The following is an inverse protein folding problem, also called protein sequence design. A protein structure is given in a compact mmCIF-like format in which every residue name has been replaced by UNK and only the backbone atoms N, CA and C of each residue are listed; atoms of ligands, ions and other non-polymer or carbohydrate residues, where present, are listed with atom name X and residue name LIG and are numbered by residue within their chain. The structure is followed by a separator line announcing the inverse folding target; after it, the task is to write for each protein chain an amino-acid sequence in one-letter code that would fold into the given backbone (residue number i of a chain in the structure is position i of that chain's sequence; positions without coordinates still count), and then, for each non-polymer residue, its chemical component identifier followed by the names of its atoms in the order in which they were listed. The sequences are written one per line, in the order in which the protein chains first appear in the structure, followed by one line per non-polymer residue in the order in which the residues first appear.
data_IF_621295335551
#
_entry.id   IF_621295335551
#
_cell.length_a   1.000
_cell.length_b   1.000
_cell.length_c   1.000
_cell.angle_alpha   90.00
_cell.angle_beta   90.00
_cell.angle_gamma   90.00
#
_symmetry.space_group_name_H-M   'P 1'
#
loop_
_entity.id
_entity.type
_entity.pdbx_description
1 polymer ?
#
# COMPACT_ATOMS: atom_id res chain seq x y z
N UNK A 1 -23.57 31.34 6.70
CA UNK A 1 -22.18 30.74 6.52
C UNK A 1 -21.27 30.80 8.45
N UNK A 2 -21.47 29.11 8.75
CA UNK A 2 -21.49 28.81 9.73
C UNK A 2 -19.52 29.31 10.32
N UNK A 3 -19.24 30.44 11.20
CA UNK A 3 -18.13 30.53 11.34
C UNK A 3 -17.34 29.45 11.63
N UNK A 4 -16.48 28.35 11.08
CA UNK A 4 -15.97 27.29 11.42
C UNK A 4 -14.75 28.23 12.11
N UNK A 5 -14.77 28.18 13.89
CA UNK A 5 -14.07 27.78 15.06
C UNK A 5 -12.50 27.64 15.05
N UNK A 6 -11.54 28.93 14.05
CA UNK A 6 -10.63 28.98 14.45
C UNK A 6 -9.99 30.51 14.01
N UNK A 7 -10.96 31.27 13.44
CA UNK A 7 -11.10 33.26 12.93
C UNK A 7 -9.87 33.38 12.20
N UNK A 8 -9.03 32.03 11.46
CA UNK A 8 -8.24 32.33 10.53
C UNK A 8 -8.82 32.04 8.72
N UNK A 9 -9.05 33.50 8.43
CA UNK A 9 -8.71 33.05 6.89
C UNK A 9 -8.62 31.97 6.10
N UNK A 10 -8.84 31.24 5.26
CA UNK A 10 -8.54 30.42 4.38
C UNK A 10 -7.26 30.96 3.78
N UNK A 11 -6.91 31.73 3.09
CA UNK A 11 -5.89 32.54 2.39
C UNK A 11 -4.62 32.33 3.41
N UNK A 12 -4.98 33.31 5.07
CA UNK A 12 -3.81 32.68 5.44
C UNK A 12 -3.58 31.68 6.30
N UNK A 13 -4.46 30.63 6.42
CA UNK A 13 -4.19 29.35 6.68
C UNK A 13 -3.12 28.53 5.71
N UNK A 14 -3.29 28.42 4.55
CA UNK A 14 -2.52 28.57 3.38
C UNK A 14 -1.30 29.21 3.41
N UNK A 15 -0.98 30.13 3.71
CA UNK A 15 0.14 31.19 3.72
C UNK A 15 1.05 30.78 4.62
N UNK A 16 0.62 29.98 5.98
CA UNK A 16 1.30 28.94 6.95
C UNK A 16 1.73 28.05 6.59
N UNK A 17 1.11 27.29 6.37
CA UNK A 17 1.56 25.69 5.64
C UNK A 17 2.44 25.88 4.27
N UNK A 18 2.05 27.22 3.57
CA UNK A 18 3.20 27.45 2.33
C UNK A 18 4.62 27.85 3.17
N UNK A 19 5.07 28.79 4.08
CA UNK A 19 5.85 29.44 4.39
C UNK A 19 6.45 28.46 4.95
N UNK A 20 5.69 27.61 5.90
CA UNK A 20 6.43 26.58 6.94
C UNK A 20 7.33 25.51 5.56
N UNK A 21 6.44 24.97 4.97
CA UNK A 21 6.61 23.83 4.33
C UNK A 21 8.00 24.32 3.34
N UNK A 22 8.37 25.92 2.80
CA UNK A 22 9.15 26.07 1.85
C UNK A 22 10.57 25.85 3.08
N UNK A 23 10.73 26.48 4.07
CA UNK A 23 11.67 26.65 5.03
C UNK A 23 12.22 25.38 5.62
N UNK A 24 10.53 24.11 6.42
CA UNK A 24 10.84 23.26 6.95
C UNK A 24 10.68 21.67 6.72
N UNK A 25 9.85 21.95 5.28
CA UNK A 25 9.61 20.56 4.32
C UNK A 25 10.37 19.84 3.63
N UNK A 26 10.32 18.52 3.53
CA UNK A 26 10.86 17.59 2.56
C UNK A 26 11.01 17.62 1.59
N UNK A 27 12.14 18.23 1.05
CA UNK A 27 12.43 18.75 -0.55
C UNK A 27 13.61 17.29 -1.10
N UNK A 28 13.85 16.81 -0.69
CA UNK A 28 14.94 15.72 -1.38
C UNK A 28 14.55 14.45 -1.23
N UNK A 29 13.06 13.96 -1.70
CA UNK A 29 12.54 12.42 -2.39
C UNK A 29 12.70 12.43 -3.31
N UNK A 30 12.95 11.29 -3.71
CA UNK A 30 13.22 11.05 -5.08
C UNK A 30 12.30 11.12 -6.97
N UNK A 31 11.11 11.58 -6.07
CA UNK A 31 10.06 11.61 -6.45
C UNK A 31 9.67 13.10 -6.26
N UNK A 32 10.04 13.87 -6.01
CA UNK A 32 10.25 15.19 -5.87
C UNK A 32 11.06 16.24 -7.24
N UNK A 33 10.69 17.57 -7.55
CA UNK A 33 11.23 18.06 -8.49
C UNK A 33 10.90 17.91 -10.04
N UNK A 34 9.97 16.92 -10.09
CA UNK A 34 9.66 16.23 -11.45
C UNK A 34 7.78 16.63 -11.70
N UNK A 35 7.91 16.73 -13.21
CA UNK A 35 6.17 16.94 -13.29
C UNK A 35 5.82 15.34 -14.07
N UNK A 36 6.91 14.66 -14.36
CA UNK A 36 6.91 13.56 -14.96
C UNK A 36 5.17 12.72 -13.93
N UNK A 37 3.93 12.71 -14.54
CA UNK A 37 2.89 12.04 -14.34
C UNK A 37 3.03 10.49 -13.73
N UNK A 38 3.92 9.72 -14.39
CA UNK A 38 4.02 8.39 -14.21
C UNK A 38 4.89 8.36 -13.29
N UNK A 39 5.87 9.02 -12.78
CA UNK A 39 6.55 9.12 -11.55
C UNK A 39 5.75 9.70 -10.62
N UNK A 40 5.53 10.53 -10.37
CA UNK A 40 4.43 10.99 -9.53
C UNK A 40 3.43 10.08 -9.19
N UNK A 41 2.31 9.21 -10.02
CA UNK A 41 1.77 8.42 -9.83
C UNK A 41 2.10 7.51 -9.06
N UNK A 42 3.36 6.55 -9.78
CA UNK A 42 3.99 5.31 -9.24
C UNK A 42 4.36 5.73 -7.27
N UNK A 43 4.83 6.77 -6.93
CA UNK A 43 5.35 7.16 -5.61
C UNK A 43 3.91 7.63 -5.17
N UNK A 44 3.20 7.75 -5.59
CA UNK A 44 1.49 7.83 -4.62
C UNK A 44 0.81 6.61 -4.24
N UNK A 45 1.15 5.95 -5.23
CA UNK A 45 0.95 4.30 -4.97
C UNK A 45 1.84 3.53 -3.97
N UNK A 46 2.56 3.52 -3.87
CA UNK A 46 3.73 3.21 -3.53
C UNK A 46 3.56 3.44 -1.85
N UNK A 47 3.22 4.75 -1.62
CA UNK A 47 3.32 5.65 -0.41
C UNK A 47 1.78 5.19 0.51
N UNK A 48 0.48 4.76 -0.26
CA UNK A 48 -0.03 4.46 -0.17
C UNK A 48 -0.10 3.32 1.28
N UNK A 49 -0.22 3.37 2.85
CA UNK A 49 -0.05 2.70 3.80
C UNK A 49 1.63 2.22 4.14
N UNK A 50 2.23 3.34 3.39
CA UNK A 50 3.44 2.68 3.52
C UNK A 50 4.80 3.67 3.97
N UNK A 51 5.27 3.77 4.54
CA UNK A 51 6.49 5.05 4.99
C UNK A 51 7.92 5.33 3.68
N UNK A 52 7.98 6.37 3.78
CA UNK A 52 8.82 6.72 2.73
C UNK A 52 10.28 6.33 2.52
N UNK A 53 10.99 5.69 3.97
CA UNK A 53 11.83 5.12 4.20
C UNK A 53 12.07 3.83 3.05
N UNK A 54 10.69 3.06 3.44
CA UNK A 54 10.96 2.06 2.71
C UNK A 54 10.27 2.00 1.27
N UNK A 55 9.80 3.09 0.95
CA UNK A 55 9.50 2.85 -0.35
C UNK A 55 10.26 3.53 -1.69
N UNK A 56 11.41 4.28 -0.97
CA UNK A 56 12.58 4.54 -2.01
C UNK A 56 13.42 3.43 -2.12
N UNK A 57 14.00 2.65 -1.99
CA UNK A 57 14.76 1.63 -2.78
C UNK A 57 13.62 0.79 -3.91
N UNK A 58 12.32 0.85 -3.48
CA UNK A 58 11.45 0.01 -4.18
C UNK A 58 11.15 0.86 -5.31
N UNK A 59 10.76 2.35 -5.26
CA UNK A 59 10.58 3.11 -6.45
C UNK A 59 11.52 2.99 -7.32
N UNK A 60 13.25 3.76 -6.69
CA UNK A 60 14.27 3.57 -7.85
C UNK A 60 14.22 2.06 -8.66
N UNK A 61 13.83 0.92 -7.79
CA UNK A 61 14.40 -0.12 -8.58
C UNK A 61 13.38 -0.65 -9.80
N UNK A 62 12.13 -0.02 -8.72
CA UNK A 62 10.61 -0.37 -10.32
C UNK A 62 11.23 0.68 -11.22
N UNK A 63 11.39 2.31 -11.06
CA UNK A 63 11.64 2.85 -12.79
C UNK A 63 13.33 2.04 -13.11
N UNK A 64 13.63 1.57 -12.66
CA UNK A 64 15.29 0.90 -12.98
C UNK A 64 14.82 0.09 -14.09
N UNK A 65 13.77 -0.76 -14.41
CA UNK A 65 13.11 -2.06 -14.73
C UNK A 65 11.79 -1.38 -15.59
N UNK A 66 11.20 -0.50 -15.24
CA UNK A 66 9.82 0.07 -16.00
C UNK A 66 10.32 1.35 -16.22
N UNK A 67 10.89 2.00 -16.64
CA UNK A 67 11.29 3.34 -16.88
C UNK A 67 10.13 4.75 -17.43
N UNK A 68 8.97 4.18 -17.71
CA UNK A 68 7.81 4.68 -18.20
C UNK A 68 6.52 3.81 -18.26
N UNK A 69 5.21 4.64 -18.48
CA UNK A 69 4.34 3.68 -18.52
C UNK A 69 3.98 2.54 -19.93
N UNK A 70 4.86 3.16 -21.14
CA UNK A 70 4.77 2.03 -21.71
C UNK A 70 5.60 0.54 -21.43
N UNK A 71 6.51 0.80 -20.94
CA UNK A 71 7.15 -0.63 -20.15
C UNK A 71 6.40 -0.95 -19.32
N UNK A 72 6.09 -0.15 -18.49
CA UNK A 72 4.84 -1.09 -17.00
C UNK A 72 3.89 -1.74 -18.14
N UNK A 73 3.16 -1.02 -18.87
CA UNK A 73 1.09 -0.97 -19.70
C UNK A 73 2.19 -2.71 -20.08
N UNK A 74 3.21 -2.83 -20.85
CA UNK A 74 3.37 -4.34 -21.66
C UNK A 74 4.14 -5.17 -20.78
N UNK A 75 4.73 -5.11 -19.29
CA UNK A 75 5.12 -6.12 -18.24
C UNK A 75 4.53 -7.22 -18.22
N UNK A 76 4.59 -8.85 -18.02
CA UNK A 76 3.63 -9.57 -17.52
C UNK A 76 3.62 -9.19 -15.73
N UNK A 77 2.39 -9.09 -15.52
CA UNK A 77 2.09 -9.21 -14.07
C UNK A 77 2.84 -9.76 -12.75
N UNK A 78 3.47 -10.75 -13.10
CA UNK A 78 4.46 -11.51 -12.21
C UNK A 78 5.67 -10.79 -12.09
N UNK A 79 6.06 -10.34 -12.91
CA UNK A 79 7.17 -9.31 -13.24
C UNK A 79 6.96 -8.11 -12.44
N UNK A 80 5.74 -7.11 -12.28
CA UNK A 80 5.30 -6.39 -11.28
C UNK A 80 5.22 -6.77 -10.17
N UNK A 81 5.02 -7.69 -9.87
CA UNK A 81 4.70 -8.13 -8.47
C UNK A 81 5.63 -8.70 -7.48
N UNK A 82 7.03 -8.87 -8.93
CA UNK A 82 7.53 -9.24 -8.02
C UNK A 82 8.99 -8.58 -7.40
N UNK A 83 8.77 -7.51 -8.12
CA UNK A 83 9.69 -6.06 -7.60
C UNK A 83 8.40 -5.56 -6.81
N UNK A 84 7.49 -5.43 -6.66
CA UNK A 84 6.68 -5.08 -5.91
C UNK A 84 6.52 -5.77 -4.42
N UNK A 85 7.28 -7.02 -4.03
CA UNK A 85 7.75 -8.13 -2.79
C UNK A 85 8.15 -7.89 -1.97
N UNK A 86 7.29 -7.64 -0.88
CA UNK A 86 7.82 -7.16 0.67
C UNK A 86 7.35 -5.64 0.97
N UNK A 87 7.05 -5.18 -0.48
CA UNK A 87 6.13 -3.83 0.07
C UNK A 87 4.91 -4.06 0.67
N UNK A 88 4.09 -4.90 0.34
CA UNK A 88 2.52 -5.07 0.68
C UNK A 88 1.45 -4.60 0.28
N UNK A 89 0.33 -5.34 0.58
CA UNK A 89 -0.88 -5.03 0.01
C UNK A 89 -0.83 -4.36 -1.95
N UNK A 90 -0.53 -5.58 -2.18
CA UNK A 90 -0.24 -6.31 -4.00
C UNK A 90 -0.83 -6.09 -4.49
N UNK A 91 -2.60 -5.77 -4.24
CA UNK A 91 -3.73 -5.06 -4.93
C UNK A 91 -3.53 -3.93 -5.23
N UNK A 92 -2.34 -2.78 -4.76
CA UNK A 92 -2.01 -1.63 -5.37
C UNK A 92 -1.21 -1.74 -6.55
N UNK A 93 -0.12 -3.14 -6.36
CA UNK A 93 0.57 -3.22 -7.60
C UNK A 93 -0.19 -4.25 -9.15
N UNK A 94 -1.04 -4.08 -8.51
CA UNK A 94 -2.23 -4.96 -9.66
C UNK A 94 -3.09 -3.67 -10.60
N UNK A 95 -3.54 -3.13 -9.17
CA UNK A 95 -4.82 -1.99 -9.85
C UNK A 95 -3.41 -1.07 -10.47
N UNK A 96 -2.11 -0.82 -10.25
CA UNK A 96 -1.12 0.01 -10.72
C UNK A 96 -0.93 -0.88 -12.31
N UNK A 97 -0.54 -1.95 -12.71
CA UNK A 97 0.00 -2.49 -13.42
C UNK A 97 -1.62 -2.06 -14.47
N UNK A 98 -3.18 -2.81 -13.79
CA UNK A 98 -4.04 -2.37 -14.83
C UNK A 98 -4.43 -1.19 -15.18
N UNK A 99 -4.05 -0.29 -14.01
CA UNK A 99 -4.18 0.96 -14.88
C UNK A 99 -3.22 1.60 -15.75
N UNK A 100 -2.03 1.13 -15.86
CA UNK A 100 -0.75 1.56 -16.95
C UNK A 100 -1.96 0.80 -18.16
N UNK A 101 -2.65 -0.24 -18.35
CA UNK A 101 -2.71 -0.90 -19.34
C UNK A 101 -4.14 -0.14 -19.85
N UNK A 102 -4.65 0.02 -19.06
CA UNK A 102 -5.94 1.28 -19.03
C UNK A 102 -5.33 2.26 -19.75
N UNK A 103 -4.68 3.18 -19.64
CA UNK A 103 -3.84 4.40 -19.85
C UNK A 103 -3.19 4.19 -21.56
N UNK A 104 -2.14 2.97 -21.61
CA UNK A 104 -1.93 2.32 -22.89
C UNK A 104 -3.07 2.59 -24.28
N UNK A 105 -4.25 1.93 -23.53
CA UNK A 105 -5.47 1.28 -24.21
C UNK A 105 -6.65 2.78 -24.83
N UNK A 106 -6.70 3.23 -23.74
CA UNK A 106 -7.35 4.14 -23.72
C UNK A 106 -7.23 5.71 -23.51
N UNK A 107 -6.07 6.34 -23.45
CA UNK A 107 -5.28 7.29 -23.28
C UNK A 107 -4.18 7.95 -24.68
N UNK A 108 -4.28 6.83 -25.33
CA UNK A 108 -2.76 6.61 -26.28
C UNK A 108 -1.44 6.15 -25.81
N UNK A 109 -1.25 5.97 -24.47
CA UNK A 109 0.00 6.00 -23.59
C UNK A 109 0.19 7.35 -22.93
N UNK A 110 -0.43 8.29 -22.90
CA UNK A 110 -0.35 9.52 -22.35
C UNK A 110 -1.58 9.67 -21.18
N UNK A 111 -0.34 9.78 -20.16
CA UNK A 111 -1.20 9.81 -18.80
C UNK A 111 -2.18 11.05 -18.66
N UNK A 112 -3.56 10.25 -18.17
CA UNK A 112 -4.66 11.83 -18.33
C UNK A 112 -4.61 12.88 -17.56
N UNK A 113 -4.83 13.90 -17.40
CA UNK A 113 -4.54 15.60 -17.07
C UNK A 113 -5.78 16.15 -16.53
N UNK A 114 -6.89 15.21 -16.64
CA UNK A 114 -8.48 15.35 -16.29
C UNK A 114 -8.50 14.52 -15.01
N UNK A 115 -9.07 15.63 -13.56
CA UNK A 115 -9.39 14.72 -12.30
C UNK A 115 -10.27 13.64 -12.75
N UNK A 116 -11.14 13.90 -13.50
CA UNK A 116 -12.25 12.38 -13.55
C UNK A 116 -11.35 11.31 -14.35
N UNK A 117 -10.77 11.85 -15.14
CA UNK A 117 -10.03 10.71 -15.68
C UNK A 117 -9.05 10.22 -15.41
N UNK A 118 -8.18 10.48 -14.19
CA UNK A 118 -7.18 10.17 -13.49
C UNK A 118 -8.00 9.56 -12.07
N UNK A 119 -9.42 9.54 -11.53
CA UNK A 119 -9.99 9.30 -10.38
C UNK A 119 -10.63 7.55 -11.07
N UNK A 120 -11.03 7.85 -12.53
CA UNK A 120 -11.28 6.55 -12.86
C UNK A 120 -10.42 5.69 -13.18
N UNK A 121 -8.69 5.35 -12.93
CA UNK A 121 -7.72 4.79 -13.00
C UNK A 121 -8.20 3.77 -11.99
N UNK A 122 -8.06 2.68 -12.08
CA UNK A 122 -8.07 1.17 -10.75
C UNK A 122 -6.95 1.35 -9.55
N UNK A 123 -7.43 1.84 -8.66
CA UNK A 123 -6.60 1.63 -7.31
C UNK A 123 -6.72 3.61 -7.10
N UNK A 124 -7.25 3.93 -7.93
CA UNK A 124 -6.95 6.02 -7.22
C UNK A 124 -8.41 6.18 -6.48
N UNK A 125 -8.42 7.00 -5.43
CA UNK A 125 -8.92 7.65 -4.83
C UNK A 125 -9.16 8.85 -4.64
N UNK A 126 -9.85 9.49 -4.76
CA UNK A 126 -10.06 11.13 -4.71
C UNK A 126 -9.08 12.15 -4.24
N UNK A 127 -8.45 11.35 -3.08
CA UNK A 127 -7.15 12.32 -2.82
C UNK A 127 -5.65 11.99 -3.23
N UNK A 128 -6.07 10.44 -4.01
CA UNK A 128 -4.69 10.16 -5.07
C UNK A 128 -4.63 10.56 -6.17
N UNK A 129 -5.83 11.04 -6.45
CA UNK A 129 -6.21 11.75 -7.98
C UNK A 129 -5.78 13.23 -7.68
N UNK A 130 -6.18 13.92 -6.62
CA UNK A 130 -5.58 14.99 -6.50
C UNK A 130 -4.55 15.44 -6.04
N UNK A 131 -3.62 14.58 -5.56
CA UNK A 131 -2.40 15.06 -5.57
C UNK A 131 -1.42 14.25 -6.60
N UNK A 132 -1.85 13.60 -7.83
CA UNK A 132 -1.56 13.11 -8.96
C UNK A 132 -1.67 14.69 -9.60
N UNK A 133 -2.66 15.26 -9.76
CA UNK A 133 -3.27 16.36 -10.62
C UNK A 133 -2.66 17.76 -10.09
N UNK A 134 -1.93 17.80 -8.77
CA UNK A 134 -1.93 18.95 -8.03
C UNK A 134 -0.11 18.61 -8.92
N UNK A 135 0.74 17.44 -8.18
CA UNK A 135 2.04 17.69 -8.33
C UNK A 135 2.46 17.68 -9.77
N UNK A 136 1.74 17.23 -10.71
CA UNK A 136 2.12 16.64 -12.20
C UNK A 136 1.20 17.73 -13.01
N UNK A 137 0.28 18.84 -12.89
CA UNK A 137 -0.08 19.58 -13.89
C UNK A 137 -0.75 20.91 -12.62
N UNK A 138 -0.07 21.07 -11.47
CA UNK A 138 -0.68 22.29 -10.85
C UNK A 138 -2.05 22.86 -10.82
N UNK A 139 -2.71 21.59 -10.79
CA UNK A 139 -4.44 21.74 -10.89
C UNK A 139 -4.69 21.57 -9.47
N UNK A 140 -5.47 22.58 -8.72
CA UNK A 140 -6.20 23.71 -7.34
C UNK A 140 -7.19 22.31 -7.09
N UNK A 141 -6.66 20.80 -6.26
CA UNK A 141 -7.63 19.90 -6.20
C UNK A 141 -7.11 19.99 -4.53
N UNK A 142 -8.13 19.61 -3.55
CA UNK A 142 -7.66 19.41 -2.27
C UNK A 142 -7.25 17.57 -2.21
N UNK A 143 -6.46 17.57 -1.17
CA UNK A 143 -6.22 16.12 -0.37
C UNK A 143 -6.84 16.26 0.91
N UNK A 144 -6.96 14.64 0.90
CA UNK A 144 -7.22 13.99 2.39
C UNK A 144 -7.16 12.55 2.77
N UNK A 145 -5.58 12.37 2.94
CA UNK A 145 -4.93 11.20 3.02
C UNK A 145 -5.36 11.00 4.51
N UNK A 146 -4.55 9.81 5.17
CA UNK A 146 -4.85 10.03 6.57
C UNK A 146 -4.19 10.52 7.69
N UNK A 147 -2.79 11.80 6.97
CA UNK A 147 -2.08 12.83 7.60
C UNK A 147 -3.16 14.11 7.63
N UNK A 148 -3.19 14.11 6.15
CA UNK A 148 -4.44 15.83 6.61
C UNK A 148 -5.72 15.40 7.14
N UNK A 149 -6.23 14.11 7.53
CA UNK A 149 -7.43 13.71 8.24
C UNK A 149 -7.15 14.24 9.95
N UNK A 150 -6.33 13.90 10.12
CA UNK A 150 -5.37 14.04 11.61
C UNK A 150 -5.14 15.42 12.06
N UNK A 151 -4.68 16.67 10.79
CA UNK A 151 -4.00 17.83 11.06
C UNK A 151 -5.51 18.23 10.98
N UNK A 152 -6.16 18.17 9.96
CA UNK A 152 -7.88 18.99 10.22
C UNK A 152 -8.33 18.73 11.49
N UNK A 153 -8.67 17.26 11.74
CA UNK A 153 -9.30 16.99 13.06
C UNK A 153 -9.01 17.19 14.01
N UNK A 154 -7.80 18.16 14.27
CA UNK A 154 -6.97 18.66 15.51
C UNK A 154 -6.67 20.32 15.27
N UNK A 155 -6.88 20.91 14.38
CA UNK A 155 -6.98 22.09 13.68
C UNK A 155 -8.12 22.73 14.33
N UNK A 156 -9.32 21.96 13.58
CA UNK A 156 -11.03 22.28 13.66
C UNK A 156 -11.60 21.64 14.61
N UNK A 157 -10.91 20.60 15.16
CA UNK A 157 -11.96 20.13 16.69
C UNK A 157 -12.76 19.36 15.67
N UNK A 158 -12.86 18.27 14.74
CA UNK A 158 -13.53 17.68 14.22
C UNK A 158 -13.53 16.70 15.08
N UNK A 159 -14.82 16.49 15.38
CA UNK A 159 -14.89 15.25 16.58
C UNK A 159 -15.31 13.54 15.82
N UNK A 160 -15.27 12.78 16.18
CA UNK A 160 -15.35 11.13 15.61
C UNK A 160 -14.01 10.39 15.09
N UNK A 161 -14.37 9.52 14.46
CA UNK A 161 -13.16 8.47 13.48
C UNK A 161 -13.75 8.60 11.90
N UNK A 162 -12.20 9.08 11.99
CA UNK A 162 -12.22 9.81 9.87
C UNK A 162 -12.50 8.73 9.03
N UNK A 163 -13.00 7.84 9.52
CA UNK A 163 -13.31 6.79 8.46
C UNK A 163 -14.85 6.62 8.56
N UNK A 164 -15.81 7.63 9.36
CA UNK A 164 -17.03 7.31 9.21
C UNK A 164 -17.47 8.44 8.12
N UNK A 165 -18.46 8.38 7.63
CA UNK A 165 -18.63 9.33 6.11
C UNK A 165 -19.10 10.30 6.50
N UNK A 166 -20.09 11.01 7.33
CA UNK A 166 -20.46 12.28 8.14
C UNK A 166 -19.16 13.03 8.63
N UNK A 167 -18.24 12.17 9.16
CA UNK A 167 -16.69 12.55 9.56
C UNK A 167 -15.89 13.02 8.53
N UNK A 168 -15.94 11.75 7.71
CA UNK A 168 -15.07 12.04 6.49
C UNK A 168 -15.21 13.44 5.69
N UNK A 169 -16.67 13.19 5.51
CA UNK A 169 -17.33 15.04 4.64
C UNK A 169 -17.37 16.24 5.44
N UNK A 170 -17.13 15.99 6.60
CA UNK A 170 -17.12 17.43 7.50
C UNK A 170 -15.28 17.89 6.60
N UNK A 171 -13.94 16.73 6.85
CA UNK A 171 -13.16 16.70 6.26
C UNK A 171 -12.84 17.45 5.10
N UNK A 172 -13.54 16.87 4.70
CA UNK A 172 -13.89 17.05 2.72
C UNK A 172 -13.72 18.72 2.75
N UNK A 173 -15.13 19.01 3.35
CA UNK A 173 -15.33 20.65 3.13
C UNK A 173 -14.36 21.41 3.63
N UNK A 174 -13.50 20.75 4.77
CA UNK A 174 -12.35 22.14 4.91
C UNK A 174 -11.56 21.63 4.26
N UNK A 175 -11.03 20.84 3.81
CA UNK A 175 -10.30 20.67 2.65
C UNK A 175 -10.23 21.41 1.22
N UNK A 176 -11.51 21.15 0.94
CA UNK A 176 -12.09 21.44 -0.44
C UNK A 176 -11.88 23.79 -0.35
N UNK A 177 -12.37 23.88 1.13
CA UNK A 177 -12.49 25.40 1.10
C UNK A 177 -10.90 25.54 1.36
N UNK A 178 -10.21 25.25 1.70
CA UNK A 178 -8.76 26.06 2.04
C UNK A 178 -7.67 25.57 1.08
N UNK A 179 -8.19 24.80 0.34
CA UNK A 179 -6.80 24.77 -0.55
C UNK A 179 -6.92 26.17 -1.41
N UNK A 180 -5.56 26.63 -1.50
CA UNK A 180 -5.69 28.05 -2.40
C UNK A 180 -5.22 27.95 -4.07
N UNK A 181 -5.68 29.12 -4.86
CA UNK A 181 -5.19 29.36 -5.90
C UNK A 181 -3.99 29.24 -6.80
N UNK A 182 -3.00 29.33 -5.60
CA UNK A 182 -1.57 29.69 -6.09
C UNK A 182 -0.73 28.99 -5.18
N UNK A 183 0.56 28.76 -5.30
CA UNK A 183 1.46 27.40 -4.63
C UNK A 183 1.16 26.37 -4.05
N UNK A 184 0.30 25.93 -4.88
CA UNK A 184 -0.71 24.68 -4.57
C UNK A 184 0.07 23.20 -4.45
N UNK A 185 1.17 23.09 -4.84
CA UNK A 185 2.20 22.32 -4.64
C UNK A 185 2.62 21.84 -3.34
N UNK A 186 3.20 23.23 -2.89
CA UNK A 186 3.70 23.55 -1.68
C UNK A 186 2.72 23.67 -0.65
N UNK A 187 1.44 23.86 -0.70
CA UNK A 187 0.68 23.77 0.33
C UNK A 187 0.33 22.16 0.55
N UNK A 188 0.25 21.26 -0.76
CA UNK A 188 0.09 20.08 -0.51
C UNK A 188 0.66 19.48 -0.24
N UNK A 189 1.98 19.13 0.04
CA UNK A 189 3.19 19.03 0.39
C UNK A 189 3.36 19.31 1.59
N UNK A 190 2.88 20.44 2.14
CA UNK A 190 3.18 20.75 3.65
C UNK A 190 2.21 20.35 4.60
N UNK A 191 0.94 20.14 3.86
CA UNK A 191 -0.03 19.27 4.74
C UNK A 191 0.60 17.62 5.08
N UNK A 192 1.00 17.19 3.95
CA UNK A 192 1.83 16.01 4.52
C UNK A 192 2.80 15.80 5.07
N UNK A 193 3.44 16.64 5.18
CA UNK A 193 4.63 17.30 5.79
C UNK A 193 4.75 16.91 7.11
N UNK A 194 3.40 18.17 7.57
CA UNK A 194 3.04 18.47 9.00
C UNK A 194 2.44 17.16 9.69
N UNK A 195 1.44 16.58 8.87
CA UNK A 195 0.74 15.16 9.26
C UNK A 195 1.87 14.19 9.77
N UNK A 196 2.78 14.11 8.85
CA UNK A 196 4.16 12.79 9.06
C UNK A 196 5.30 13.05 9.86
N UNK A 197 5.23 14.59 10.00
CA UNK A 197 6.45 14.71 11.27
C UNK A 197 6.23 15.75 11.98
N UNK A 198 5.32 16.05 12.16
CA UNK A 198 5.03 17.62 13.23
C UNK A 198 3.84 17.30 13.94
N UNK A 199 2.80 17.16 13.18
CA UNK A 199 1.30 16.38 13.40
C UNK A 199 1.19 14.77 13.86
N UNK A 200 2.11 14.40 14.58
CA UNK A 200 2.14 12.74 14.84
C UNK A 200 1.23 12.07 15.26
N UNK A 201 0.93 10.92 15.34
CA UNK A 201 -0.65 10.47 15.92
C UNK A 201 -0.32 10.10 17.51
N UNK A 202 1.39 10.34 18.00
CA UNK A 202 1.32 9.85 19.96
C UNK A 202 1.57 11.05 19.97
N UNK A 203 3.22 11.53 19.56
CA UNK A 203 4.00 12.54 19.85
C UNK A 203 3.88 13.43 19.39
N UNK A 204 2.88 14.02 18.61
CA UNK A 204 2.80 15.95 17.96
C UNK A 204 3.88 16.72 18.87
N UNK A 205 4.80 17.37 17.91
CA UNK A 205 5.94 18.50 18.13
C UNK A 205 4.73 19.78 17.61
N UNK A 206 3.53 20.38 18.31
CA UNK A 206 2.55 21.42 18.48
C UNK A 206 3.68 22.72 18.47
N UNK A 207 4.99 22.81 19.29
CA UNK A 207 5.62 24.12 19.46
C UNK A 207 6.45 24.48 17.74
N UNK A 208 6.60 23.45 17.61
CA UNK A 208 7.11 23.63 16.06
C UNK A 208 5.73 24.05 14.81
N UNK A 209 4.56 23.57 15.19
CA UNK A 209 3.82 23.65 14.14
C UNK A 209 3.10 25.16 13.63
N UNK A 210 3.15 25.30 12.42
CA UNK A 210 2.55 26.42 11.94
C UNK A 210 1.35 27.14 12.18
N UNK A 211 0.22 26.16 12.78
CA UNK A 211 -1.09 26.25 12.79
C UNK A 211 -1.07 25.75 14.49
N UNK A 212 -0.26 26.13 15.01
CA UNK A 212 -0.68 25.52 17.20
C UNK A 212 -1.26 26.84 17.41
N UNK A 213 -0.78 28.31 16.99
CA UNK A 213 -1.98 29.25 17.79
C UNK A 213 -3.51 29.26 17.51
N UNK A 214 -4.09 27.94 16.20
CA UNK A 214 -5.33 28.74 15.53
C UNK A 214 -5.50 27.12 15.65
N UNK A 215 -4.60 25.53 16.82
CA UNK A 215 -5.42 24.59 16.17
C UNK A 215 -6.21 24.26 17.76
N UNK A 216 -7.41 23.81 17.49
CA UNK A 216 -8.41 23.66 18.35
C UNK A 216 -8.41 22.64 19.83
N UNK A 217 -7.41 21.50 18.94
CA UNK A 217 -7.17 20.78 20.22
C UNK A 217 -6.14 21.05 20.99
N UNK A 218 -5.01 21.80 20.49
CA UNK A 218 -3.79 22.58 21.35
C UNK A 218 -4.77 23.15 22.17
N UNK A 219 -5.53 24.26 21.88
CA UNK A 219 -5.79 25.03 22.79
C UNK A 219 -6.90 24.91 24.06
N UNK A 220 -7.79 23.72 23.42
CA UNK A 220 -8.62 22.78 24.28
C UNK A 220 -7.64 21.56 25.38
N UNK A 221 -6.46 21.91 24.65
CA UNK A 221 -5.86 20.29 25.44
C UNK A 221 -5.97 18.52 25.60
N UNK A 222 -6.92 19.21 24.09
CA UNK A 222 -7.62 17.76 23.69
C UNK A 222 -7.18 16.70 22.49
N UNK A 223 -5.51 16.78 22.49
CA UNK A 223 -4.96 16.40 21.32
C UNK A 223 -5.31 14.69 21.43
N UNK A 224 -5.19 14.08 22.17
CA UNK A 224 -5.09 12.65 22.17
C UNK A 224 -6.73 12.53 21.68
N UNK A 225 -7.61 13.30 21.62
CA UNK A 225 -9.17 13.56 21.63
C UNK A 225 -9.60 13.29 20.01
N UNK A 226 -8.46 13.69 19.15
CA UNK A 226 -8.77 13.73 17.84
C UNK A 226 -7.21 13.41 16.64
N UNK A 227 -7.69 12.76 15.97
CA UNK A 227 -9.34 12.16 15.54
C UNK A 227 -9.50 11.38 16.47
N UNK A 228 -10.89 10.60 16.82
CA UNK A 228 -11.32 9.51 17.64
C UNK A 228 -10.84 8.01 16.88
N UNK A 229 -10.08 7.45 18.06
CA UNK A 229 -9.55 5.86 17.00
C UNK A 229 -10.67 5.03 16.24
N UNK A 230 -10.06 4.49 15.87
CA UNK A 230 -11.23 3.43 15.15
C UNK A 230 -11.59 2.56 15.98
N UNK A 231 -12.71 2.15 16.26
CA UNK A 231 -13.10 1.22 16.83
C UNK A 231 -12.22 0.02 16.73
N UNK A 232 -12.00 -0.74 18.19
CA UNK A 232 -11.32 -1.83 18.28
C UNK A 232 -12.45 -3.15 18.01
N UNK A 233 -12.37 -4.02 16.64
CA UNK A 233 -12.78 -5.07 16.27
C UNK A 233 -11.54 -6.19 16.71
N UNK A 234 -12.58 -7.46 17.90
CA UNK A 234 -11.82 -8.79 17.96
C UNK A 234 -11.69 -8.95 16.12
N UNK A 235 -9.93 -9.34 15.90
CA UNK A 235 -9.96 -9.67 14.73
C UNK A 235 -9.88 -11.49 14.66
N UNK A 236 -10.87 -12.23 14.09
CA UNK A 236 -10.97 -13.30 13.39
C UNK A 236 -9.54 -13.84 13.51
N UNK A 237 -9.92 -15.28 14.57
CA UNK A 237 -8.47 -15.96 14.63
C UNK A 237 -8.18 -17.19 12.97
N UNK A 238 -7.60 -17.48 11.99
CA UNK A 238 -8.04 -18.51 11.03
C UNK A 238 -6.69 -19.37 11.27
N UNK A 239 -6.58 -20.68 10.74
CA UNK A 239 -5.23 -21.74 10.44
C UNK A 239 -5.41 -21.86 9.42
N UNK A 240 -4.41 -22.74 8.87
CA UNK A 240 -3.95 -23.00 7.39
C UNK A 240 -2.87 -24.14 7.85
N UNK A 241 -2.96 -25.09 7.04
CA UNK A 241 -1.51 -26.01 6.97
C UNK A 241 -1.21 -25.47 5.68
N UNK A 242 -0.39 -25.50 5.20
CA UNK A 242 0.99 -25.62 3.93
C UNK A 242 1.77 -26.58 3.47
N UNK A 243 1.84 -27.16 2.64
CA UNK A 243 2.79 -27.96 2.02
C UNK A 243 3.98 -27.57 1.69
N UNK A 244 4.91 -27.79 2.05
CA UNK A 244 6.55 -27.31 1.84
C UNK A 244 7.05 -28.32 0.85
N UNK A 245 6.93 -29.02 -0.22
CA UNK A 245 7.17 -29.99 -1.07
C UNK A 245 8.43 -29.74 -1.62
N UNK A 246 9.69 -30.54 -1.54
CA UNK A 246 11.32 -30.18 -1.76
C UNK A 246 11.43 -31.66 -2.57
N UNK A 247 12.15 -31.26 -4.15
CA UNK A 247 12.48 -32.14 -4.62
C UNK A 247 13.55 -31.38 -5.69
N UNK A 248 14.95 -32.27 -5.83
CA UNK A 248 16.62 -31.52 -6.27
C UNK A 248 16.27 -30.22 -6.20
N UNK A 249 16.51 -29.86 -4.87
CA UNK A 249 16.80 -28.10 -4.46
C UNK A 249 15.79 -27.18 -5.28
N UNK A 250 14.65 -28.02 -5.89
CA UNK A 250 13.43 -27.25 -5.97
C UNK A 250 12.42 -27.07 -4.45
N UNK A 251 11.32 -25.79 -4.99
CA UNK A 251 9.93 -26.13 -4.45
C UNK A 251 8.70 -25.92 -4.66
N UNK A 252 7.75 -26.53 -5.00
CA UNK A 252 6.91 -26.15 -5.58
C UNK A 252 5.62 -25.27 -5.37
N UNK A 253 5.58 -24.30 -5.75
CA UNK A 253 4.56 -23.27 -5.82
C UNK A 253 3.42 -23.89 -6.34
N UNK A 254 2.56 -22.84 -6.17
CA UNK A 254 1.00 -22.76 -6.31
C UNK A 254 0.48 -21.31 -6.89
N UNK A 255 -0.09 -21.02 -7.67
CA UNK A 255 -0.46 -19.38 -8.30
C UNK A 255 -1.78 -19.46 -7.47
N UNK A 256 -1.70 -18.07 -6.58
CA UNK A 256 -2.84 -17.57 -5.98
C UNK A 256 -4.18 -17.27 -6.99
N UNK A 257 -5.10 -17.83 -7.15
CA UNK A 257 -6.32 -16.73 -7.53
C UNK A 257 -5.88 -15.38 -7.69
N UNK A 258 -6.68 -14.51 -8.48
CA UNK A 258 -6.30 -13.32 -8.60
C UNK A 258 -7.28 -12.71 -7.59
N UNK A 259 -8.40 -13.20 -6.84
CA UNK A 259 -9.07 -12.59 -5.60
C UNK A 259 -8.78 -13.16 -3.97
N UNK A 260 -8.92 -12.44 -3.22
CA UNK A 260 -8.73 -13.08 -2.02
C UNK A 260 -6.84 -12.64 -1.43
N UNK A 261 -6.85 -13.05 -0.41
CA UNK A 261 -5.38 -12.47 0.06
C UNK A 261 -4.70 -13.17 -0.87
N UNK A 262 -3.18 -12.76 -1.25
CA UNK A 262 -2.28 -13.02 -1.89
C UNK A 262 -2.58 -13.28 -2.93
N UNK A 263 -4.09 -12.82 -3.77
CA UNK A 263 -4.03 -12.97 -4.85
C UNK A 263 -3.02 -12.26 -6.13
N UNK A 264 -3.37 -13.60 -7.09
CA UNK A 264 -2.11 -13.90 -7.90
C UNK A 264 -0.36 -13.90 -7.63
N UNK A 265 -0.01 -13.89 -6.53
CA UNK A 265 1.22 -14.33 -6.04
C UNK A 265 1.63 -15.93 -6.23
N UNK A 266 2.92 -16.38 -6.33
CA UNK A 266 2.64 -17.69 -5.82
C UNK A 266 2.90 -17.95 -4.40
N UNK A 267 2.10 -18.87 -3.96
CA UNK A 267 2.50 -19.57 -2.45
C UNK A 267 2.51 -21.19 -2.25
N UNK A 268 2.92 -21.43 -1.24
CA UNK A 268 3.01 -22.99 -0.79
C UNK A 268 1.25 -23.52 -1.12
N UNK A 269 1.14 -24.84 -1.72
CA UNK A 269 -0.33 -25.42 -1.57
C UNK A 269 -1.01 -25.26 -0.33
N UNK A 270 -1.79 -24.52 -0.22
CA UNK A 270 -2.57 -25.09 1.34
C UNK A 270 -4.04 -26.30 1.19
N UNK A 271 -3.41 -27.06 2.62
CA UNK A 271 -3.99 -28.17 2.76
C UNK A 271 -5.36 -27.74 3.50
N UNK A 272 -6.90 -28.78 3.50
CA UNK A 272 -7.91 -28.25 4.34
C UNK A 272 -7.77 -29.38 5.32
N UNK A 273 -7.93 -28.84 6.44
CA UNK A 273 -8.20 -29.56 7.59
C UNK A 273 -8.84 -30.97 7.72
N UNK A 274 -9.47 -31.49 6.76
CA UNK A 274 -9.66 -32.82 6.45
C UNK A 274 -9.06 -33.40 5.47
N UNK A 275 -8.36 -32.59 4.90
CA UNK A 275 -7.17 -33.43 3.69
C UNK A 275 -6.47 -34.24 4.10
N UNK A 276 -5.78 -34.89 3.90
CA UNK A 276 -4.43 -35.96 3.92
C UNK A 276 -3.45 -35.24 3.12
N UNK A 277 -2.08 -35.31 3.71
CA UNK A 277 -1.29 -34.75 3.06
C UNK A 277 -0.54 -35.40 1.89
N UNK A 278 -0.55 -36.74 2.18
CA UNK A 278 -0.26 -37.60 1.35
C UNK A 278 -1.32 -37.76 0.10
N UNK A 279 -2.32 -37.57 0.18
CA UNK A 279 -3.71 -37.66 -0.88
C UNK A 279 -3.38 -36.58 -1.47
N UNK A 280 -3.49 -35.48 -0.87
CA UNK A 280 -3.53 -34.02 -1.89
C UNK A 280 -1.89 -33.92 -2.69
N UNK A 281 -1.01 -34.31 -2.49
CA UNK A 281 0.52 -33.91 -2.84
C UNK A 281 0.31 -35.54 -4.17
N UNK A 282 -0.57 -36.14 -4.07
CA UNK A 282 -0.88 -37.39 -5.37
C UNK A 282 -1.90 -36.99 -6.10
N UNK A 283 -2.75 -36.69 -5.86
CA UNK A 283 -3.99 -36.42 -6.54
C UNK A 283 -4.02 -34.78 -7.03
N UNK A 284 -3.68 -33.95 -6.37
CA UNK A 284 -3.26 -32.43 -7.04
C UNK A 284 -2.26 -32.65 -7.64
N UNK A 285 -1.35 -33.04 -7.21
CA UNK A 285 0.07 -32.41 -7.79
C UNK A 285 1.40 -33.60 -8.44
N UNK A 286 0.61 -35.19 -8.31
CA UNK A 286 1.46 -35.69 -8.78
C UNK A 286 2.52 -36.71 -8.07
N UNK A 287 2.62 -35.85 -7.07
CA UNK A 287 3.65 -35.79 -6.00
C UNK A 287 3.26 -37.00 -5.10
N UNK A 288 4.64 -37.93 -5.23
CA UNK A 288 4.40 -39.28 -3.95
C UNK A 288 5.45 -38.81 -3.08
N UNK A 289 4.92 -38.38 -2.33
CA UNK A 289 5.08 -38.17 -0.56
C UNK A 289 6.13 -39.31 0.25
N UNK A 290 7.39 -38.37 0.57
CA UNK A 290 8.27 -38.94 0.93
C UNK A 290 8.27 -39.02 2.92
N UNK A 291 9.05 -38.36 3.78
CA UNK A 291 9.05 -37.82 4.78
C UNK A 291 8.41 -36.97 4.95
N UNK A 292 7.36 -37.03 5.32
CA UNK A 292 6.87 -35.46 6.29
C UNK A 292 7.26 -34.76 7.83
N UNK A 293 7.40 -33.71 7.80
CA UNK A 293 7.88 -33.36 8.79
C UNK A 293 6.99 -31.60 9.50
N UNK A 294 6.58 -31.32 10.41
CA UNK A 294 6.45 -30.12 10.86
C UNK A 294 7.18 -29.10 10.73
N UNK A 295 7.10 -27.67 10.59
CA UNK A 295 7.97 -26.87 10.61
C UNK A 295 7.43 -25.38 11.41
N UNK A 296 8.60 -24.98 12.31
CA UNK A 296 7.60 -23.83 13.32
C UNK A 296 7.00 -23.19 12.75
N UNK A 297 5.13 -22.61 13.43
CA UNK A 297 4.39 -22.06 12.99
C UNK A 297 4.93 -20.81 12.38
N UNK A 298 4.07 -20.37 12.05
CA UNK A 298 4.69 -19.01 11.34
C UNK A 298 3.04 -18.00 11.62
N UNK A 299 2.98 -17.21 12.36
CA UNK A 299 2.11 -16.31 12.54
C UNK A 299 1.88 -14.90 11.76
N UNK A 300 0.89 -14.26 11.18
CA UNK A 300 0.67 -13.81 10.16
C UNK A 300 -0.86 -12.68 10.16
N UNK A 301 -0.55 -11.31 10.56
CA UNK A 301 -1.57 -10.39 10.59
C UNK A 301 -1.90 -9.65 9.24
N UNK A 302 -3.37 -9.70 9.42
CA UNK A 302 -3.90 -9.40 8.57
C UNK A 302 -4.99 -8.22 9.14
N UNK A 303 -4.77 -6.90 7.79
CA UNK A 303 -6.33 -5.66 8.67
C UNK A 303 -7.34 -6.23 8.98
N UNK A 304 -7.93 -7.65 9.10
CA UNK A 304 -9.35 -7.83 9.28
C UNK A 304 -9.36 -9.44 9.87
N UNK A 305 -8.30 -10.08 9.70
CA UNK A 305 -8.01 -11.25 10.69
C UNK A 305 -6.62 -11.70 10.91
N UNK A 306 -6.21 -12.62 11.61
CA UNK A 306 -4.90 -13.15 12.06
C UNK A 306 -4.62 -14.44 11.63
N UNK A 307 -3.60 -14.86 11.01
CA UNK A 307 -3.60 -16.48 9.91
C UNK A 307 -2.01 -16.58 11.23
N UNK A 308 -2.92 -18.39 11.66
CA UNK A 308 -1.80 -19.05 12.09
C UNK A 308 -1.18 -20.00 10.90
N UNK A 309 -0.25 -19.96 10.64
CA UNK A 309 0.44 -21.10 9.22
C UNK A 309 0.88 -22.50 9.79
N UNK A 310 0.82 -23.38 9.87
CA UNK A 310 1.41 -24.62 10.00
C UNK A 310 2.37 -25.39 8.81
N UNK A 311 3.26 -25.32 8.71
CA UNK A 311 3.94 -25.81 7.11
C UNK A 311 4.09 -27.12 7.67
N UNK A 312 4.11 -27.56 6.31
CA UNK A 312 4.75 -29.36 6.82
C UNK A 312 5.98 -29.70 5.49
N UNK A 313 6.79 -30.07 5.80
CA UNK A 313 7.83 -29.97 5.28
C UNK A 313 7.66 -31.51 4.51
N UNK A 314 7.79 -31.87 3.07
CA UNK A 314 7.71 -32.83 2.44
C UNK A 314 8.70 -33.17 1.68
N UNK A 315 9.45 -33.75 2.03
CA UNK A 315 10.81 -34.83 1.06
C UNK A 315 9.95 -35.47 -0.22
N UNK A 316 10.31 -34.94 -1.65
CA UNK A 316 9.55 -36.10 -2.52
C UNK A 316 10.15 -36.93 -2.57
N UNK A 317 9.36 -38.06 -3.03
CA UNK A 317 10.03 -39.15 -3.32
C UNK A 317 10.24 -39.05 -5.14
N UNK A 318 8.70 -39.19 -5.62
CA UNK A 318 8.79 -39.16 -7.27
C UNK A 318 7.89 -37.94 -7.80
N UNK A 319 7.86 -37.75 -8.48
CA UNK A 319 6.66 -36.92 -9.46
C UNK A 319 6.36 -37.18 -10.84
N UNK A 320 4.80 -37.49 -11.50
CA UNK A 320 4.65 -38.01 -12.66
C UNK A 320 4.50 -36.82 -13.20
N UNK A 321 5.19 -36.76 -14.46
CA UNK A 321 5.42 -35.41 -15.22
C UNK A 321 4.05 -35.93 -15.78
N UNK A 322 2.99 -36.65 -16.03
CA UNK A 322 1.92 -36.28 -16.56
C UNK A 322 1.14 -35.83 -15.41
N UNK A 323 1.06 -35.71 -14.45
CA UNK A 323 0.21 -34.85 -13.86
C UNK A 323 0.36 -33.38 -13.08
N UNK A 324 0.96 -32.53 -14.34
CA UNK A 324 1.34 -31.25 -14.11
C UNK A 324 -0.12 -30.94 -13.70
N UNK A 325 -0.42 -29.92 -12.68
CA UNK A 325 -1.66 -28.80 -12.44
C UNK A 325 -1.54 -27.51 -13.15
N UNK A 326 -2.48 -27.01 -13.99
CA UNK A 326 -2.10 -25.58 -14.05
C UNK A 326 -1.92 -24.80 -13.19
N UNK A 327 -0.62 -23.86 -13.43
CA UNK A 327 -0.81 -22.60 -12.19
C UNK A 327 -0.02 -23.23 -10.98
N UNK A 328 1.14 -24.33 -11.16
CA UNK A 328 1.92 -24.71 -10.47
C UNK A 328 3.48 -24.77 -11.23
N UNK A 329 4.22 -24.16 -10.16
CA UNK A 329 5.65 -24.47 -10.34
C UNK A 329 6.68 -24.92 -9.74
N UNK A 330 7.65 -25.76 -10.34
CA UNK A 330 8.73 -25.90 -9.48
C UNK A 330 10.29 -25.00 -9.45
N UNK A 331 10.41 -24.00 -8.46
CA UNK A 331 11.29 -23.24 -8.45
C UNK A 331 12.22 -23.33 -7.89
N UNK A 332 13.15 -23.50 -8.81
CA UNK A 332 14.64 -23.55 -7.58
C UNK A 332 14.98 -22.41 -6.01
N UNK A 333 15.60 -23.31 -5.16
CA UNK A 333 15.68 -22.23 -4.15
C UNK A 333 16.02 -21.26 -4.21
N UNK A 334 17.23 -21.12 -5.05
CA UNK A 334 18.36 -20.06 -4.80
C UNK A 334 17.36 -19.23 -6.07
N UNK A 335 16.67 -19.31 -6.48
CA UNK A 335 15.83 -18.06 -7.48
C UNK A 335 14.15 -17.79 -6.31
N UNK A 336 14.39 -18.16 -5.04
CA UNK A 336 13.19 -17.35 -4.14
C UNK A 336 12.95 -16.08 -4.25
N UNK A 337 14.35 -15.10 -4.19
CA UNK A 337 14.39 -13.41 -4.07
C UNK A 337 13.81 -13.12 -4.89
N UNK A 338 13.57 -13.61 -6.40
CA UNK A 338 12.89 -13.08 -7.85
C UNK A 338 11.54 -13.23 -8.14
N UNK A 339 11.10 -14.33 -6.77
CA UNK A 339 9.83 -14.52 -7.01
C UNK A 339 8.84 -13.82 -6.37
N UNK A 340 7.37 -13.51 -6.95
CA UNK A 340 6.61 -12.83 -6.11
C UNK A 340 5.84 -13.87 -4.73
N UNK A 341 6.51 -13.58 -3.72
CA UNK A 341 6.17 -14.05 -2.95
C UNK A 341 4.97 -14.04 -1.44
N UNK A 342 4.17 -14.17 -0.78
CA UNK A 342 3.95 -13.74 0.21
C UNK A 342 4.95 -13.37 1.46
N UNK A 343 4.99 -12.72 2.23
CA UNK A 343 5.96 -12.36 3.72
C UNK A 343 5.93 -13.39 4.37
N UNK A 344 4.69 -14.19 4.87
CA UNK A 344 5.27 -15.59 5.58
C UNK A 344 5.64 -16.60 4.67
N UNK A 345 5.30 -16.55 3.62
CA UNK A 345 6.04 -17.55 2.39
C UNK A 345 7.60 -17.47 2.90
N UNK A 346 7.58 -16.55 1.79
CA UNK A 346 9.13 -16.06 2.02
C UNK A 346 9.71 -16.29 3.55
N UNK A 347 9.36 -16.13 4.87
CA UNK A 347 9.57 -16.33 5.85
C UNK A 347 9.79 -18.08 6.28
N UNK A 348 8.86 -18.69 5.90
CA UNK A 348 9.03 -20.39 5.71
C UNK A 348 10.17 -21.07 5.39
N UNK A 349 10.12 -20.07 4.01
CA UNK A 349 11.17 -21.28 2.78
C UNK A 349 12.96 -20.68 3.07
N UNK A 350 12.89 -19.28 3.77
CA UNK A 350 14.27 -18.74 4.14
C UNK A 350 14.69 -19.43 5.63
N UNK A 351 13.77 -20.30 6.00
CA UNK A 351 14.23 -21.25 7.06
C UNK A 351 14.76 -22.20 6.96
N UNK A 352 14.48 -22.55 5.71
CA UNK A 352 14.87 -23.80 5.01
C UNK A 352 16.13 -24.31 4.71
N UNK A 353 16.81 -22.93 4.68
CA UNK A 353 18.27 -22.38 3.83
C UNK A 353 19.00 -22.16 4.91
N UNK A 354 18.77 -22.66 6.66
CA UNK A 354 19.68 -22.96 7.24
C UNK A 354 19.68 -24.46 8.19
#
# INVERSE_FOLDING_TARGET
MKNIGIGLAPADFALLVVAWQRQHGRHGLPWQGTRDPYRIWLSEIMLQQTQVAAVIPYYARFLQRFADLAALAAAHEDEVLALWSGLGYYSRARNLHRAARQIAERHAGVFPNQFDAVLELPGIGRSTAAAICVFAYGAQHAILDGNVKRVFARCFGVAGYPGDAAVADVLWEHADRLVPAKNVEAYTQGLMDLGAGICTRTKPRCDLCPLSMQCVARRDDAIAQYPAPRPRKVLPQRHTRMLVMLHAGQVLLEKRPDSGIWGGLWSLPELAADESSDAVCLTRFGVEAGRISPLPMVAHGFTHFLLDIEPLQIRVKKIDPRLTAPGVVWLPLAELQGAALPAPVRRILAALET
#
